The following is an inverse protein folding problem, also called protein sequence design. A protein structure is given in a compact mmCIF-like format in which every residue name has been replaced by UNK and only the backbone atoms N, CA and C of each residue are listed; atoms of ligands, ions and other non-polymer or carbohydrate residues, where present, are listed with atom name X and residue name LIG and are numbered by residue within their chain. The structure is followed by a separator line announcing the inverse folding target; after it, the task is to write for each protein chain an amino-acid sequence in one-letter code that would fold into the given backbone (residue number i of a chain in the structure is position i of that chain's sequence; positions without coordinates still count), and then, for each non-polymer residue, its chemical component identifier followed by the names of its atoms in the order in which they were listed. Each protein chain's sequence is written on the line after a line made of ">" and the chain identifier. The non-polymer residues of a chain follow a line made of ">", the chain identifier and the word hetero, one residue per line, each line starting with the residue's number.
data_IF_970355442741
#
_entry.id   IF_970355442741
#
_cell.length_a   1.000
_cell.length_b   1.000
_cell.length_c   1.000
_cell.angle_alpha   90.00
_cell.angle_beta   90.00
_cell.angle_gamma   90.00
#
_symmetry.space_group_name_H-M   'P 1'
#
loop_
_entity.id
_entity.type
_entity.pdbx_description
1 polymer ?
#
# COMPACT_ATOMS: atom_id res chain seq x y z
N UNK A 1 0.17 -17.48 5.79
CA UNK A 1 -0.09 -16.51 6.93
C UNK A 1 -1.65 -15.79 7.47
N UNK A 2 -2.03 -15.74 8.67
CA UNK A 2 -2.80 -14.63 8.90
C UNK A 2 -2.49 -13.22 9.66
N UNK A 3 -3.53 -12.65 9.56
CA UNK A 3 -3.09 -10.96 10.29
C UNK A 3 -2.89 -11.33 11.59
N UNK A 4 -3.49 -12.15 12.72
CA UNK A 4 -3.23 -12.86 13.90
C UNK A 4 -1.79 -13.26 14.08
N UNK A 5 -1.14 -14.19 12.75
CA UNK A 5 -0.22 -14.71 13.00
C UNK A 5 1.12 -13.79 13.13
N UNK A 6 1.02 -13.18 12.29
CA UNK A 6 1.76 -11.86 11.64
C UNK A 6 2.06 -10.81 13.07
N UNK A 7 0.47 -10.62 13.47
CA UNK A 7 0.68 -9.62 15.13
C UNK A 7 1.97 -10.39 15.96
N UNK A 8 1.37 -11.75 16.22
CA UNK A 8 2.13 -12.38 17.39
C UNK A 8 3.58 -12.53 17.18
N UNK A 9 4.08 -12.99 15.89
CA UNK A 9 5.25 -13.25 15.13
C UNK A 9 5.87 -12.41 15.72
N UNK A 10 5.75 -11.30 15.47
CA UNK A 10 6.58 -9.31 15.22
C UNK A 10 5.83 -8.61 16.58
N UNK A 11 5.08 -9.42 17.42
CA UNK A 11 5.23 -8.45 18.61
C UNK A 11 4.18 -7.25 18.38
N UNK A 12 3.43 -7.22 17.32
CA UNK A 12 2.81 -6.00 16.92
C UNK A 12 1.39 -6.29 17.01
N UNK A 13 0.80 -4.53 17.02
CA UNK A 13 -0.96 -4.47 16.74
C UNK A 13 -1.11 -3.95 15.39
N UNK A 14 -1.24 -4.69 14.04
CA UNK A 14 -1.55 -4.20 12.98
C UNK A 14 -2.47 -2.83 13.21
N UNK A 15 -2.82 -1.59 12.71
CA UNK A 15 -4.09 -0.67 12.32
C UNK A 15 -5.31 -1.64 11.94
N UNK A 16 -6.04 -0.89 13.02
CA UNK A 16 -7.37 -1.42 13.09
C UNK A 16 -8.33 -1.22 11.61
N UNK A 17 -7.67 -0.29 10.87
CA UNK A 17 -8.42 -0.23 9.55
C UNK A 17 -7.90 -1.02 8.62
N UNK A 18 -6.67 -1.28 8.93
CA UNK A 18 -5.92 -2.46 7.59
C UNK A 18 -6.37 -3.61 7.86
N UNK A 19 -7.00 -4.16 8.98
CA UNK A 19 -7.94 -5.06 9.42
C UNK A 19 -9.04 -5.20 8.91
N UNK A 20 -10.09 -4.23 9.20
CA UNK A 20 -11.36 -3.79 8.12
C UNK A 20 -11.30 -4.30 6.73
N UNK A 21 -9.93 -3.43 6.24
CA UNK A 21 -10.38 -3.89 4.85
C UNK A 21 -9.80 -5.18 4.25
N UNK A 22 -9.07 -6.14 5.34
CA UNK A 22 -9.19 -7.53 5.03
C UNK A 22 -10.11 -8.45 5.20
N UNK A 23 -10.86 -7.78 6.14
CA UNK A 23 -12.56 -8.37 6.86
C UNK A 23 -13.15 -8.20 5.14
N UNK A 24 -13.22 -7.02 4.82
CA UNK A 24 -14.36 -6.43 3.64
C UNK A 24 -13.80 -7.01 2.55
N UNK A 25 -12.55 -7.65 2.60
CA UNK A 25 -11.94 -8.31 1.05
C UNK A 25 -11.62 -6.66 0.71
N UNK A 26 -11.05 -5.88 0.76
CA UNK A 26 -10.79 -4.81 0.01
C UNK A 26 -8.30 -4.95 -0.16
N UNK A 27 -8.32 -5.36 0.68
CA UNK A 27 -6.69 -6.18 0.72
C UNK A 27 -6.46 -6.84 -0.21
N UNK A 28 -5.49 -6.51 -1.57
CA UNK A 28 -4.96 -7.22 -2.27
C UNK A 28 -4.89 -9.18 -1.53
N UNK A 29 -5.38 -10.20 -2.49
CA UNK A 29 -4.66 -11.51 -2.79
C UNK A 29 -4.81 -11.95 -3.92
N UNK A 30 -3.35 -13.16 -3.98
CA UNK A 30 -3.19 -13.57 -4.90
C UNK A 30 -4.48 -14.53 -5.72
N UNK A 31 -4.40 -13.88 -6.96
CA UNK A 31 -5.09 -14.32 -7.61
C UNK A 31 -6.62 -13.35 -7.92
N UNK A 32 -7.27 -12.41 -7.44
CA UNK A 32 -7.84 -11.42 -6.35
C UNK A 32 -8.12 -10.03 -7.58
N UNK A 33 -7.03 -10.59 -8.30
CA UNK A 33 -6.87 -9.16 -9.55
C UNK A 33 -7.93 -9.03 -11.15
N UNK A 34 -8.78 -9.78 -11.22
CA UNK A 34 -8.99 -10.70 -12.39
C UNK A 34 -10.37 -10.65 -13.00
N UNK A 35 -11.48 -9.58 -12.31
CA UNK A 35 -12.44 -8.74 -12.94
C UNK A 35 -12.68 -7.77 -12.71
N UNK A 36 -13.25 -6.94 -13.10
CA UNK A 36 -14.08 -5.67 -13.51
C UNK A 36 -15.09 -5.88 -12.80
N UNK A 37 -15.50 -6.39 -12.23
CA UNK A 37 -17.22 -6.55 -11.63
C UNK A 37 -16.31 -7.06 -10.02
N UNK A 38 -15.15 -7.43 -9.30
CA UNK A 38 -14.77 -7.49 -8.13
C UNK A 38 -14.48 -6.37 -8.05
N UNK A 39 -13.82 -5.62 -8.83
CA UNK A 39 -13.50 -4.05 -8.34
C UNK A 39 -14.26 -3.16 -8.00
N UNK A 40 -15.65 -3.13 -8.81
CA UNK A 40 -16.79 -1.96 -8.46
C UNK A 40 -17.23 -2.81 -7.29
N UNK A 41 -17.19 -3.88 -6.58
CA UNK A 41 -17.69 -4.39 -5.14
C UNK A 41 -16.73 -4.39 -3.94
N UNK A 42 -15.42 -4.25 -4.28
CA UNK A 42 -14.94 -4.71 -3.50
C UNK A 42 -13.10 -4.13 -3.90
N UNK A 43 -13.20 -2.60 -4.28
CA UNK A 43 -11.62 -1.76 -4.62
C UNK A 43 -10.79 -2.38 -3.84
N UNK A 44 -9.83 -2.95 -4.00
CA UNK A 44 -8.55 -3.44 -4.02
C UNK A 44 -7.84 -1.73 -3.43
N UNK A 45 -7.45 -1.65 -1.57
CA UNK A 45 -6.89 -0.61 -1.54
C UNK A 45 -6.03 -0.01 -2.52
N UNK A 46 -6.20 1.27 -2.74
CA UNK A 46 -5.17 2.26 -3.84
C UNK A 46 -4.82 1.56 -5.14
N UNK A 47 -5.63 0.24 -5.66
CA UNK A 47 -5.77 -0.14 -6.95
C UNK A 47 -5.07 0.75 -8.18
N UNK A 48 -5.46 2.12 -8.41
CA UNK A 48 -5.31 3.14 -8.96
C UNK A 48 -4.26 3.94 -8.62
N UNK A 49 -3.79 3.93 -7.28
CA UNK A 49 -2.94 4.51 -6.98
C UNK A 49 -1.35 5.00 -7.80
N UNK A 50 -1.06 6.42 -7.73
CA UNK A 50 0.35 5.92 -8.52
C UNK A 50 1.45 5.32 -8.00
N UNK A 51 2.33 4.31 -7.85
CA UNK A 51 3.59 4.07 -7.87
C UNK A 51 3.41 3.12 -6.53
N UNK A 52 1.79 2.32 -6.06
CA UNK A 52 1.80 1.76 -4.67
C UNK A 52 1.43 0.09 -5.12
N UNK A 53 1.74 -0.43 -4.79
CA UNK A 53 1.90 -2.12 -5.09
C UNK A 53 1.62 -2.84 -3.62
N UNK A 54 0.13 -2.89 -3.22
CA UNK A 54 0.16 -4.34 -2.03
C UNK A 54 0.78 -5.31 -1.53
N UNK A 55 0.93 -5.73 -0.59
CA UNK A 55 1.79 -6.75 -0.63
C UNK A 55 0.74 -8.20 -0.19
N UNK A 56 0.80 -9.20 -0.25
CA UNK A 56 -0.17 -9.88 0.37
C UNK A 56 0.92 -10.49 1.95
N UNK A 57 0.00 -10.76 2.84
CA UNK A 57 0.31 -11.59 4.15
C UNK A 57 1.70 -12.34 4.34
N UNK A 58 1.79 -13.14 3.16
CA UNK A 58 3.02 -14.32 2.90
C UNK A 58 4.41 -13.18 2.34
N UNK A 59 4.34 -12.58 1.73
CA UNK A 59 5.30 -10.94 1.02
C UNK A 59 5.34 -10.64 2.29
N UNK A 60 4.49 -9.75 2.83
CA UNK A 60 5.25 -9.10 4.39
C UNK A 60 6.19 -10.02 5.03
N UNK A 61 5.87 -11.16 5.57
CA UNK A 61 6.69 -12.24 6.48
C UNK A 61 7.84 -12.50 5.59
N UNK A 62 7.81 -12.77 4.44
CA UNK A 62 9.12 -13.40 3.42
C UNK A 62 10.23 -12.06 3.67
N UNK A 63 9.66 -10.56 3.23
CA UNK A 63 10.54 -9.44 2.78
C UNK A 63 11.17 -8.95 4.44
N UNK A 64 10.45 -9.36 5.89
CA UNK A 64 10.58 -9.57 7.10
C UNK A 64 11.79 -10.78 7.47
N UNK A 65 11.70 -11.79 7.26
CA UNK A 65 12.59 -12.78 7.15
C UNK A 65 13.99 -12.49 6.53
N UNK A 66 13.71 -11.38 5.30
CA UNK A 66 14.55 -11.94 4.36
C UNK A 66 15.22 -9.83 4.40
N UNK A 67 14.95 -9.09 5.22
CA UNK A 67 15.43 -8.20 5.27
C UNK A 67 16.92 -7.56 4.53
N UNK A 68 16.78 -6.60 3.98
CA UNK A 68 18.10 -6.52 3.45
C UNK A 68 18.97 -5.68 4.52
N UNK A 69 20.72 -6.71 4.49
CA UNK A 69 21.65 -6.15 5.56
C UNK A 69 21.15 -4.51 6.06
N UNK A 70 21.64 -3.76 5.36
CA UNK A 70 20.99 -2.83 5.60
C UNK A 70 19.96 -1.63 6.32
N UNK A 71 19.02 -2.80 7.14
CA UNK A 71 17.85 -2.77 8.05
C UNK A 71 18.77 -2.78 9.22
N UNK A 72 18.64 -1.45 9.97
CA UNK A 72 19.03 -1.87 11.39
C UNK A 72 18.26 -2.72 12.11
N UNK A 73 18.41 -4.13 12.62
CA UNK A 73 17.69 -4.92 14.16
C UNK A 73 16.69 -4.26 14.78
N UNK A 74 16.69 -3.08 15.28
CA UNK A 74 16.29 -2.64 16.32
C UNK A 74 14.78 -1.93 15.76
N UNK A 75 14.59 -1.43 14.31
CA UNK A 75 13.64 -0.70 14.03
C UNK A 75 12.34 -1.70 13.89
N UNK A 76 11.17 -1.28 14.57
CA UNK A 76 9.93 -1.83 14.68
C UNK A 76 9.33 -1.34 13.30
N UNK A 77 9.24 -2.46 12.66
CA UNK A 77 8.73 -2.22 11.41
C UNK A 77 7.86 -3.19 10.66
N UNK A 78 6.35 -3.08 9.64
CA UNK A 78 5.93 -4.02 9.25
C UNK A 78 5.47 -3.63 7.81
N UNK A 79 6.27 -3.68 6.96
CA UNK A 79 5.85 -3.37 5.51
C UNK A 79 4.53 -3.93 4.79
N UNK A 80 3.87 -3.17 4.09
CA UNK A 80 2.26 -3.66 3.92
C UNK A 80 2.21 -3.03 2.42
N UNK A 81 3.05 -2.22 1.65
CA UNK A 81 3.30 -2.17 0.17
C UNK A 81 4.77 -1.84 -0.42
N UNK A 82 4.99 -1.66 -1.25
CA UNK A 82 6.07 -1.25 -2.16
C UNK A 82 5.96 -0.49 -3.04
N UNK A 83 6.78 0.76 -3.70
CA UNK A 83 6.74 1.26 -4.91
C UNK A 83 7.02 0.20 -6.14
N UNK A 84 6.87 0.79 -6.99
CA UNK A 84 7.53 -0.30 -8.46
C UNK A 84 9.27 -0.40 -8.65
N UNK A 85 9.36 0.64 -7.35
CA UNK A 85 10.96 0.74 -7.21
C UNK A 85 11.38 -0.03 -5.99
N UNK A 86 10.75 -0.92 -5.60
CA UNK A 86 11.08 -1.62 -4.54
C UNK A 86 11.26 -0.94 -3.19
N UNK A 87 11.11 0.53 -3.05
CA UNK A 87 10.52 0.78 -1.63
C UNK A 87 9.71 0.76 -0.80
N UNK A 88 9.59 0.33 0.38
CA UNK A 88 8.80 -0.15 1.30
C UNK A 88 7.47 0.80 2.16
N UNK A 89 6.08 1.00 1.93
CA UNK A 89 5.67 1.33 2.67
C UNK A 89 5.14 0.37 4.00
N UNK A 90 5.82 1.15 4.87
CA UNK A 90 6.13 0.23 6.44
C UNK A 90 4.78 1.14 7.11
N UNK A 91 4.49 0.17 8.22
CA UNK A 91 3.99 0.79 9.70
C UNK A 91 4.98 0.56 10.69
N UNK A 92 5.45 2.09 11.26
CA UNK A 92 6.55 2.42 11.70
C UNK A 92 6.26 2.55 13.49
N UNK A 93 6.92 1.38 13.88
CA UNK A 93 6.14 1.56 15.49
C UNK A 93 6.72 1.87 16.75
N UNK A 94 8.04 2.29 16.08
CA UNK A 94 8.68 3.33 17.17
C UNK A 94 8.17 5.02 17.23
N UNK A 95 7.29 5.37 16.53
CA UNK A 95 6.91 6.25 16.30
C UNK A 95 5.15 6.30 16.65
N UNK A 96 5.27 5.50 17.57
CA UNK A 96 3.36 5.19 17.39
C UNK A 96 3.25 5.56 18.73
N UNK A 97 1.67 6.37 18.35
CA UNK A 97 1.58 6.93 19.93
C UNK A 97 -0.23 6.73 19.82
N UNK A 98 -0.24 6.10 20.42
CA UNK A 98 -1.79 5.75 21.27
C UNK A 98 -2.34 4.65 20.11
N UNK A 99 -3.66 4.52 19.41
CA UNK A 99 -3.81 4.24 18.06
C UNK A 99 -3.39 4.72 16.59
N UNK A 100 -2.74 5.41 16.71
CA UNK A 100 -1.83 6.58 15.29
C UNK A 100 -0.21 5.58 15.21
N UNK A 101 -0.33 4.40 14.12
CA UNK A 101 0.87 4.39 13.67
C UNK A 101 1.18 4.77 12.28
N UNK A 102 2.41 5.43 12.48
CA UNK A 102 2.78 6.42 11.38
C UNK A 102 3.23 5.60 10.08
N UNK A 103 2.87 5.69 9.39
CA UNK A 103 3.42 5.23 7.35
C UNK A 103 4.59 6.13 7.37
N UNK A 104 5.99 5.09 7.00
CA UNK A 104 7.15 5.99 6.50
C UNK A 104 7.35 4.88 5.16
N UNK A 105 7.80 5.80 4.25
CA UNK A 105 8.27 5.29 3.00
C UNK A 105 9.76 5.29 3.13
N UNK A 106 10.60 3.48 3.09
CA UNK A 106 11.74 3.50 3.22
C UNK A 106 12.62 2.99 2.09
N UNK A 107 13.55 3.99 1.53
CA UNK A 107 14.09 3.94 0.72
C UNK A 107 15.69 3.15 1.31
N UNK A 108 16.21 2.14 -0.01
CA UNK A 108 17.07 1.59 -0.03
C UNK A 108 18.29 2.31 0.49
N UNK A 109 18.47 3.43 0.89
CA UNK A 109 19.26 4.06 1.38
C UNK A 109 19.38 4.44 2.74
N UNK A 110 18.51 3.77 3.42
CA UNK A 110 18.27 4.37 4.82
C UNK A 110 17.42 5.85 5.49
N UNK A 111 17.00 6.41 4.40
CA UNK A 111 16.58 7.87 4.82
C UNK A 111 14.86 7.08 4.69
N UNK A 112 14.10 7.14 5.73
CA UNK A 112 12.54 6.71 6.02
C UNK A 112 12.11 7.87 5.85
N UNK A 113 11.17 8.53 5.01
CA UNK A 113 10.10 9.72 5.07
C UNK A 113 8.76 9.51 5.65
N UNK A 114 8.19 9.98 7.06
CA UNK A 114 7.02 10.25 7.64
C UNK A 114 6.58 10.77 6.36
N UNK A 115 5.83 9.57 6.18
CA UNK A 115 4.14 10.40 4.96
C UNK A 115 3.04 10.59 5.95
N UNK A 116 2.49 9.83 6.69
CA UNK A 116 1.56 10.00 7.55
C UNK A 116 0.99 9.59 8.73
N UNK A 117 0.32 9.94 9.73
CA UNK A 117 0.56 9.79 11.15
C UNK A 117 -0.35 8.22 11.17
N UNK A 118 -1.23 8.16 10.62
CA UNK A 118 -1.61 6.64 10.55
C UNK A 118 -1.93 6.35 8.99
N UNK A 119 -3.34 5.20 9.00
CA UNK A 119 -3.20 4.56 7.74
C UNK A 119 -4.33 5.14 6.75
N UNK A 120 -5.63 5.93 7.48
CA UNK A 120 -6.37 6.92 7.06
C UNK A 120 -6.14 7.86 6.25
N UNK A 121 -5.01 8.91 6.93
CA UNK A 121 -4.12 9.96 6.46
C UNK A 121 -3.34 9.58 5.11
N UNK A 122 -2.54 8.20 5.07
CA UNK A 122 -2.10 7.91 4.33
C UNK A 122 -2.95 7.83 3.18
N UNK A 123 -3.83 6.72 3.27
CA UNK A 123 -4.89 6.55 2.35
C UNK A 123 -5.16 8.36 1.96
N UNK A 124 -5.62 8.66 2.73
CA UNK A 124 -5.98 10.14 1.54
C UNK A 124 -4.98 11.17 1.03
N UNK A 125 -3.67 11.01 1.48
CA UNK A 125 -2.38 11.33 1.03
C UNK A 125 -2.30 10.76 -0.79
N UNK A 126 -2.46 9.35 -0.49
CA UNK A 126 -2.43 8.66 -1.84
C UNK A 126 -3.35 8.84 -2.78
N UNK A 127 -5.01 9.25 -2.40
CA UNK A 127 -5.92 9.75 -3.51
C UNK A 127 -5.44 11.15 -4.01
N UNK A 128 -4.98 11.63 -2.79
CA UNK A 128 -4.60 13.37 -3.23
C UNK A 128 -4.19 13.68 -4.39
N UNK A 129 -2.57 12.56 -4.16
CA UNK A 129 -1.22 12.54 -5.27
C UNK A 129 -1.76 11.84 -6.64
N UNK A 130 -2.71 10.86 -6.37
CA UNK A 130 -3.44 10.23 -7.45
C UNK A 130 -4.01 10.75 -8.43
N UNK A 131 -4.92 11.89 -8.12
CA UNK A 131 -5.91 12.98 -8.48
C UNK A 131 -5.27 13.96 -8.89
N UNK A 132 -4.26 14.95 -8.00
CA UNK A 132 -3.01 15.30 -8.78
C UNK A 132 -2.40 15.27 -10.07
N UNK A 133 -1.97 14.29 -9.89
CA UNK A 133 -0.65 13.36 -10.92
C UNK A 133 -1.54 12.74 -12.21
N UNK A 134 -3.16 12.87 -12.06
CA UNK A 134 -3.93 12.59 -13.26
C UNK A 134 -4.20 14.04 -13.64
N UNK A 135 -3.77 15.25 -13.27
CA UNK A 135 -4.43 16.06 -13.61
C UNK A 135 -3.34 16.90 -14.59
N UNK A 136 -1.98 17.07 -14.34
CA UNK A 136 -0.91 17.46 -14.65
C UNK A 136 -0.36 15.98 -16.04
N UNK A 137 -0.90 15.30 -16.32
CA UNK A 137 -1.25 14.64 -17.60
C UNK A 137 -2.03 14.93 -18.66
N UNK A 138 -2.89 15.54 -18.25
CA UNK A 138 -4.24 16.18 -19.34
C UNK A 138 -3.00 16.39 -20.57
N UNK A 139 -1.77 16.87 -20.85
CA UNK A 139 -1.31 16.76 -22.26
C UNK A 139 -1.02 15.46 -22.60
N UNK A 140 -1.56 14.52 -22.64
CA UNK A 140 -2.04 13.19 -23.45
C UNK A 140 -2.80 12.72 -23.67
N UNK A 141 -3.84 13.64 -23.34
CA UNK A 141 -5.82 13.26 -23.23
C UNK A 141 -5.92 13.51 -24.93
N UNK A 142 -4.91 14.30 -25.83
CA UNK A 142 -5.49 13.54 -27.35
C UNK A 142 -5.56 12.39 -27.52
N UNK A 143 -4.71 11.10 -26.93
CA UNK A 143 -4.63 10.06 -27.73
C UNK A 143 -5.74 9.54 -27.01
N UNK A 144 -6.62 9.28 -25.92
CA UNK A 144 -7.64 8.65 -24.96
C UNK A 144 -8.82 8.96 -26.19
N UNK A 145 -8.94 10.31 -27.17
CA UNK A 145 -10.29 10.36 -27.73
C UNK A 145 -9.90 9.52 -28.81
N UNK A 146 -9.05 9.13 -29.34
CA UNK A 146 -8.99 7.92 -30.71
C UNK A 146 -9.76 5.82 -29.69
N UNK A 147 -9.66 6.33 -28.43
CA UNK A 147 -10.03 4.58 -27.97
C UNK A 147 -11.78 5.30 -27.83
N UNK A 148 -11.84 6.36 -27.58
CA UNK A 148 -13.65 6.04 -27.66
C UNK A 148 -14.04 5.91 -29.09
N UNK A 149 -13.34 6.44 -30.00
CA UNK A 149 -14.25 6.33 -31.90
C UNK A 149 -14.19 5.00 -32.30
N UNK A 150 -13.73 4.02 -31.74
CA UNK A 150 -13.76 2.69 -32.01
C UNK A 150 -14.52 2.06 -31.33
N UNK A 151 -15.24 1.81 -30.41
CA UNK A 151 -16.44 1.18 -30.32
C UNK A 151 -17.85 1.52 -30.26
N UNK A 152 -18.24 2.77 -31.31
CA UNK A 152 -19.52 2.62 -32.31
C UNK A 152 -18.95 2.17 -33.70
N UNK A 153 -18.76 0.63 -34.17
CA UNK A 153 -19.38 0.28 -35.31
C UNK A 153 -20.19 -1.07 -34.65
#
# INVERSE_FOLDING_TARGET
>A
MTLEELEQKYSVKIPGTYKKLHEYGMLYQEGNISNSQTLKDKPTLLCYAVDFEQLTINQIDNQLENKPDYWKEDLRLIPFAQTGGGEWYAFYYDLAENENVPIVLLKRAMNGVVLAKNLEDFIFRMILETASTNFYNEEKIENEVVFRNNMIR
#
